data_IF_059883976683
#
_entry.id   IF_059883976683
#
_cell.length_a   1.000
_cell.length_b   1.000
_cell.length_c   1.000
_cell.angle_alpha   90.00
_cell.angle_beta   90.00
_cell.angle_gamma   90.00
#
_symmetry.space_group_name_H-M   'P 1'
#
loop_
_entity.id
_entity.type
_entity.pdbx_description
1 polymer ?
#
# COMPACT_ATOMS: atom_id res chain seq x y z
N UNK A 1 15.92 -1.59 -5.40
CA UNK A 1 16.28 -0.12 -5.12
C UNK A 1 14.80 0.70 -6.18
N UNK A 2 14.07 1.60 -5.47
CA UNK A 2 13.29 2.94 -6.02
C UNK A 2 13.66 4.02 -6.55
N UNK A 3 13.58 4.52 -8.04
CA UNK A 3 13.89 5.62 -8.25
C UNK A 3 12.74 6.25 -9.56
N UNK A 4 12.91 7.31 -9.12
CA UNK A 4 11.81 8.29 -9.82
C UNK A 4 12.46 9.22 -10.41
N UNK A 5 12.10 9.86 -11.80
CA UNK A 5 12.38 10.55 -12.55
C UNK A 5 11.60 12.04 -12.99
N UNK A 6 11.31 13.04 -13.04
CA UNK A 6 10.78 13.85 -13.38
C UNK A 6 11.13 14.77 -14.51
N UNK A 7 10.30 14.45 -15.77
CA UNK A 7 10.83 14.95 -16.92
C UNK A 7 9.52 15.48 -17.62
N UNK A 8 10.05 16.80 -18.88
CA UNK A 8 8.95 16.62 -20.10
C UNK A 8 8.11 15.75 -20.35
N UNK A 9 7.18 15.65 -20.96
CA UNK A 9 5.96 14.65 -21.62
C UNK A 9 6.86 14.16 -22.81
N UNK A 10 7.32 14.68 -23.47
CA UNK A 10 7.88 14.29 -24.98
C UNK A 10 9.60 13.79 -24.43
N UNK A 11 9.78 13.73 -23.23
CA UNK A 11 11.35 12.94 -22.97
C UNK A 11 11.16 11.91 -22.44
N UNK A 12 9.86 11.51 -21.84
CA UNK A 12 9.69 10.05 -21.08
C UNK A 12 10.23 8.89 -21.83
N UNK A 13 10.47 8.57 -23.24
CA UNK A 13 10.73 7.02 -23.69
C UNK A 13 12.45 7.92 -23.99
N UNK A 14 12.85 8.89 -24.11
CA UNK A 14 14.22 9.22 -24.14
C UNK A 14 14.94 8.55 -22.78
N UNK A 15 14.37 9.12 -21.68
CA UNK A 15 15.07 8.64 -20.37
C UNK A 15 14.86 7.69 -20.18
N UNK A 16 13.91 6.27 -20.69
CA UNK A 16 14.05 4.87 -20.84
C UNK A 16 15.10 4.31 -21.24
N UNK A 17 15.42 4.44 -22.47
CA UNK A 17 16.70 4.63 -23.50
C UNK A 17 18.30 5.38 -22.90
N UNK A 18 18.37 5.94 -22.11
CA UNK A 18 19.43 6.63 -21.31
C UNK A 18 19.67 5.93 -20.32
N UNK A 19 18.43 5.79 -19.39
CA UNK A 19 18.70 4.52 -17.89
C UNK A 19 18.94 3.22 -18.48
N UNK A 20 18.65 2.34 -19.29
CA UNK A 20 19.01 1.55 -19.85
C UNK A 20 20.22 1.10 -20.40
N UNK A 21 20.88 2.46 -21.16
CA UNK A 21 21.91 2.87 -21.54
C UNK A 21 23.05 2.64 -20.28
N UNK A 22 23.05 3.60 -19.42
CA UNK A 22 23.40 3.18 -17.98
C UNK A 22 23.58 2.14 -17.24
N UNK A 23 22.57 1.51 -16.92
CA UNK A 23 22.43 0.54 -16.69
C UNK A 23 23.31 -0.88 -17.28
N UNK A 24 23.08 -0.67 -18.53
CA UNK A 24 23.99 -1.83 -19.24
C UNK A 24 25.91 -1.27 -19.24
N UNK A 25 25.74 -0.06 -18.87
CA UNK A 25 27.70 0.26 -18.15
C UNK A 25 27.61 -0.49 -17.09
N UNK A 26 27.05 -1.00 -16.45
CA UNK A 26 27.32 -1.33 -15.09
C UNK A 26 27.26 -3.02 -14.80
N UNK A 27 26.30 -3.57 -15.80
CA UNK A 27 25.84 -4.80 -15.92
C UNK A 27 24.89 -5.39 -16.86
N UNK A 28 25.50 -6.32 -17.80
CA UNK A 28 24.08 -6.54 -18.71
C UNK A 28 23.25 -6.73 -17.74
N UNK A 29 21.77 -6.47 -18.72
CA UNK A 29 20.17 -6.55 -18.30
C UNK A 29 19.76 -8.10 -18.53
N UNK A 30 19.41 -8.85 -17.18
CA UNK A 30 19.10 -10.22 -17.87
C UNK A 30 17.72 -10.12 -18.05
N UNK A 31 17.27 -9.17 -16.91
CA UNK A 31 15.62 -9.27 -17.07
C UNK A 31 14.82 -7.46 -17.08
N UNK A 32 13.91 -7.32 -18.19
CA UNK A 32 13.14 -6.07 -17.83
C UNK A 32 12.24 -6.54 -17.91
N UNK A 33 10.89 -5.50 -17.72
CA UNK A 33 9.22 -5.35 -17.74
C UNK A 33 8.83 -4.09 -17.40
N UNK A 34 7.95 -3.51 -18.45
CA UNK A 34 7.83 -2.67 -18.97
C UNK A 34 6.16 -2.46 -18.37
N UNK A 35 5.60 -1.93 -17.46
CA UNK A 35 4.45 -1.54 -17.04
C UNK A 35 3.38 -1.47 -18.45
N UNK A 36 2.11 -2.31 -19.02
CA UNK A 36 1.78 -1.62 -19.92
C UNK A 36 0.83 -0.31 -19.70
N UNK A 37 0.84 0.40 -20.24
CA UNK A 37 -0.12 1.74 -20.82
C UNK A 37 -1.34 2.29 -21.05
N UNK A 38 -1.89 2.75 -20.60
CA UNK A 38 -1.54 3.49 -19.32
C UNK A 38 -1.94 2.46 -18.13
N UNK A 39 -0.77 2.78 -17.17
CA UNK A 39 -0.74 1.83 -15.99
C UNK A 39 -1.51 2.68 -14.41
N UNK A 40 -1.95 2.03 -14.05
CA UNK A 40 -3.11 2.27 -12.66
C UNK A 40 -2.88 3.56 -11.56
N UNK A 41 -1.40 4.33 -11.65
CA UNK A 41 -0.81 5.18 -11.15
C UNK A 41 -0.90 6.68 -11.94
N UNK A 42 -0.94 6.19 -13.53
CA UNK A 42 -0.23 7.07 -14.73
C UNK A 42 0.45 7.39 -14.85
N UNK A 43 1.71 6.73 -14.43
CA UNK A 43 2.88 7.01 -14.49
C UNK A 43 3.87 6.02 -15.63
N UNK A 44 5.01 6.20 -16.20
CA UNK A 44 5.41 5.06 -16.82
C UNK A 44 6.87 4.74 -16.23
N UNK A 45 6.52 2.89 -16.04
CA UNK A 45 7.43 2.36 -14.97
C UNK A 45 8.08 1.23 -15.91
N UNK A 46 9.40 0.71 -15.45
CA UNK A 46 10.41 -0.52 -15.86
C UNK A 46 10.64 -1.18 -14.82
N UNK A 47 10.76 -2.14 -14.56
CA UNK A 47 11.79 -2.76 -13.94
C UNK A 47 12.80 -3.46 -14.14
N UNK A 48 14.09 -3.42 -13.77
CA UNK A 48 15.03 -4.22 -14.38
C UNK A 48 15.87 -5.35 -13.46
N UNK A 49 16.33 -6.33 -13.79
CA UNK A 49 17.28 -7.17 -13.05
C UNK A 49 18.64 -7.03 -14.02
N UNK A 50 19.63 -6.48 -12.91
CA UNK A 50 20.79 -6.77 -13.32
C UNK A 50 21.19 -8.25 -13.87
N UNK A 51 22.32 -8.41 -14.59
CA UNK A 51 22.62 -9.98 -14.61
C UNK A 51 24.14 -10.41 -13.49
N UNK A 52 24.72 -9.33 -13.10
CA UNK A 52 25.57 -9.88 -12.07
C UNK A 52 25.46 -8.90 -10.85
N UNK A 53 24.04 -8.44 -10.58
CA UNK A 53 23.81 -8.50 -9.46
C UNK A 53 23.60 -8.73 -8.40
N UNK A 54 23.05 -9.14 -7.34
CA UNK A 54 21.85 -10.14 -6.74
C UNK A 54 20.82 -10.07 -7.05
N UNK A 55 20.21 -11.32 -7.18
CA UNK A 55 18.98 -11.85 -8.00
C UNK A 55 17.86 -11.08 -6.91
N UNK A 56 17.49 -10.88 -6.04
CA UNK A 56 17.15 -10.06 -5.08
C UNK A 56 16.63 -8.12 -5.16
N UNK A 57 17.93 -7.87 -5.54
CA UNK A 57 18.41 -6.73 -5.85
C UNK A 57 17.78 -6.24 -7.51
N UNK A 58 16.18 -5.45 -7.60
CA UNK A 58 15.39 -4.86 -8.71
C UNK A 58 15.61 -3.79 -8.89
N UNK A 59 16.13 -3.08 -9.50
CA UNK A 59 15.73 -1.48 -9.73
C UNK A 59 14.31 -1.60 -10.60
N UNK A 60 13.45 -0.92 -9.74
CA UNK A 60 11.99 -0.15 -10.08
C UNK A 60 12.57 1.39 -10.35
N UNK A 61 12.30 1.23 -11.80
CA UNK A 61 12.22 2.58 -12.28
C UNK A 61 10.93 3.22 -12.85
N UNK A 62 10.66 4.45 -12.59
CA UNK A 62 9.60 5.14 -12.48
C UNK A 62 9.69 6.45 -13.29
N UNK A 63 8.88 7.10 -14.19
CA UNK A 63 8.87 8.69 -15.05
C UNK A 63 7.69 9.13 -14.45
N UNK A 64 7.91 9.69 -13.94
CA UNK A 64 7.14 11.04 -13.74
C UNK A 64 7.02 12.25 -14.61
N UNK A 65 5.96 11.95 -16.15
CA UNK A 65 5.98 13.10 -16.56
C UNK A 65 5.22 14.30 -16.09
N UNK A 66 5.97 15.64 -16.12
CA UNK A 66 5.78 16.95 -16.00
C UNK A 66 4.44 17.54 -15.67
N UNK A 67 3.53 17.08 -16.38
CA UNK A 67 2.05 17.29 -16.68
C UNK A 67 1.45 16.30 -15.49
N UNK A 68 1.91 15.96 -15.18
CA UNK A 68 1.06 14.74 -13.86
C UNK A 68 1.92 14.83 -12.57
N UNK A 69 3.05 16.11 -12.64
CA UNK A 69 3.21 15.69 -11.19
C UNK A 69 2.54 16.43 -10.02
N UNK A 70 1.64 17.62 -9.82
CA UNK A 70 0.48 17.53 -9.17
C UNK A 70 -0.14 16.31 -8.70
N UNK A 71 -0.48 15.53 -9.34
CA UNK A 71 -0.98 14.38 -9.34
C UNK A 71 -0.14 13.26 -8.81
N UNK A 72 0.81 13.45 -9.13
CA UNK A 72 1.80 12.34 -8.62
C UNK A 72 2.15 11.73 -7.36
N UNK A 73 1.07 11.11 -6.83
CA UNK A 73 0.43 11.07 -5.11
C UNK A 73 2.10 10.39 -4.46
N UNK A 74 3.08 9.84 -5.43
CA UNK A 74 4.41 9.16 -4.53
C UNK A 74 5.23 9.80 -4.29
N UNK A 75 4.87 11.28 -4.45
CA UNK A 75 5.58 12.50 -3.61
C UNK A 75 4.62 12.74 -2.31
N UNK A 76 3.61 12.72 -2.12
CA UNK A 76 3.27 13.37 -0.57
C UNK A 76 4.02 12.29 0.73
N UNK A 77 4.93 13.84 0.82
CA UNK A 77 5.77 13.35 2.05
C UNK A 77 5.12 12.65 3.32
N UNK A 78 3.49 12.78 3.61
CA UNK A 78 3.11 12.34 4.72
C UNK A 78 3.32 11.20 4.44
N UNK A 79 2.56 10.47 3.43
CA UNK A 79 2.73 9.02 2.82
C UNK A 79 3.84 8.45 2.91
N UNK A 80 4.81 8.96 1.83
CA UNK A 80 6.04 8.30 1.53
C UNK A 80 7.43 8.43 2.13
N UNK A 81 7.46 9.64 3.38
CA UNK A 81 8.67 10.09 3.92
C UNK A 81 9.46 11.15 3.44
N UNK A 82 10.21 11.60 3.85
CA UNK A 82 11.53 12.96 3.20
C UNK A 82 11.92 12.01 1.81
N UNK A 83 11.78 12.40 0.22
CA UNK A 83 12.66 11.97 -0.73
C UNK A 83 13.72 12.16 -0.75
N UNK A 84 14.94 11.19 -0.99
CA UNK A 84 16.15 11.37 -1.06
C UNK A 84 16.33 11.75 -2.34
N UNK A 85 16.22 13.26 -2.49
CA UNK A 85 16.76 14.07 -3.74
C UNK A 85 18.29 13.92 -4.39
N UNK A 86 18.02 13.26 -5.17
CA UNK A 86 19.83 12.80 -5.63
C UNK A 86 20.17 13.92 -7.00
N UNK A 87 19.18 14.43 -7.52
CA UNK A 87 19.85 15.73 -8.49
C UNK A 87 17.95 16.61 -8.77
N UNK A 88 18.27 17.90 -8.70
CA UNK A 88 17.32 18.61 -8.63
C UNK A 88 18.05 20.65 -8.94
N UNK A 89 18.00 20.83 -10.21
CA UNK A 89 18.49 21.89 -10.39
C UNK A 89 17.47 23.41 -10.49
N UNK A 90 16.65 22.70 -10.48
CA UNK A 90 15.31 23.65 -10.84
C UNK A 90 14.38 23.76 -9.89
N UNK A 91 14.47 22.90 -8.54
CA UNK A 91 13.33 23.13 -7.53
C UNK A 91 11.99 22.62 -7.96
N UNK A 92 11.69 21.31 -8.63
CA UNK A 92 11.20 20.84 -8.99
C UNK A 92 10.85 19.80 -8.33
N UNK A 93 11.27 19.27 -7.39
CA UNK A 93 10.84 18.10 -6.68
C UNK A 93 10.81 18.62 -5.22
N UNK A 94 10.07 19.79 -5.04
CA UNK A 94 9.24 20.25 -3.90
C UNK A 94 7.96 19.28 -3.42
N UNK A 95 7.30 18.30 -2.53
CA UNK A 95 6.96 17.16 -2.74
C UNK A 95 5.42 18.08 -1.82
N UNK A 96 4.66 17.63 -3.17
CA UNK A 96 3.06 18.59 -2.63
C UNK A 96 2.60 17.91 -1.56
N UNK A 97 2.07 18.53 -0.25
CA UNK A 97 1.36 17.97 0.82
C UNK A 97 0.24 16.66 0.95
N UNK A 98 0.14 16.15 1.51
CA UNK A 98 -1.02 15.08 1.04
C UNK A 98 -2.62 15.74 1.19
N UNK A 99 -3.21 15.44 -0.04
CA UNK A 99 -4.98 16.29 -0.08
C UNK A 99 -5.90 15.32 1.25
N UNK A 100 -5.29 16.01 2.33
CA UNK A 100 -6.24 15.71 3.71
C UNK A 100 -7.46 16.00 3.85
N UNK A 101 -8.28 16.32 2.83
CA UNK A 101 -9.76 16.50 2.42
C UNK A 101 -9.95 15.26 1.87
N UNK A 102 -9.64 15.42 0.74
CA UNK A 102 -9.93 13.89 -0.03
C UNK A 102 -9.49 13.08 0.21
N UNK A 103 -8.08 12.70 1.38
CA UNK A 103 -7.58 11.56 2.09
C UNK A 103 -8.99 11.27 3.14
N UNK A 104 -8.67 11.92 3.75
CA UNK A 104 -10.07 11.39 4.45
C UNK A 104 -11.42 11.19 4.54
N UNK A 105 -11.72 11.79 3.22
CA UNK A 105 -13.26 11.34 2.82
C UNK A 105 -13.23 10.14 2.24
N UNK A 106 -12.12 9.74 1.66
CA UNK A 106 -11.69 8.07 1.16
C UNK A 106 -12.14 7.48 2.78
N UNK A 107 -10.98 7.94 3.46
CA UNK A 107 -10.83 6.61 4.46
C UNK A 107 -12.24 6.84 5.50
N UNK A 108 -12.61 7.74 5.50
CA UNK A 108 -14.16 7.63 6.01
C UNK A 108 -15.00 6.74 5.53
N UNK A 109 -15.26 7.12 4.07
CA UNK A 109 -15.91 5.91 3.15
C UNK A 109 -15.64 4.81 3.55
N UNK A 110 -14.20 4.66 3.64
CA UNK A 110 -13.93 2.80 3.83
C UNK A 110 -14.51 2.31 4.91
N UNK A 111 -13.87 3.51 5.96
CA UNK A 111 -14.64 2.51 7.37
C UNK A 111 -16.51 2.60 7.01
N UNK A 112 -17.35 3.35 6.40
CA UNK A 112 -18.47 2.65 6.30
C UNK A 112 -18.32 1.95 5.43
N UNK A 113 -18.11 1.47 4.48
CA UNK A 113 -17.86 0.20 3.44
C UNK A 113 -17.05 -1.20 4.73
N UNK A 114 -16.90 -0.86 5.28
CA UNK A 114 -16.29 -2.06 6.11
C UNK A 114 -17.03 -2.53 7.04
N UNK A 115 -17.57 -1.40 8.01
CA UNK A 115 -18.67 -1.69 9.03
C UNK A 115 -19.39 -2.64 8.26
N UNK A 116 -20.12 -2.49 7.08
CA UNK A 116 -21.15 -2.75 6.09
C UNK A 116 -20.82 -4.30 5.92
N UNK A 117 -19.66 -4.33 5.07
CA UNK A 117 -19.58 -5.37 4.50
C UNK A 117 -18.66 -6.75 5.05
N UNK A 118 -17.87 -6.35 6.34
CA UNK A 118 -17.34 -7.47 6.93
C UNK A 118 -18.26 -8.70 7.36
N UNK A 119 -19.28 -8.29 8.13
CA UNK A 119 -20.39 -9.17 9.09
C UNK A 119 -21.14 -9.82 8.12
N UNK A 120 -21.36 -9.70 7.02
CA UNK A 120 -22.18 -9.82 5.86
C UNK A 120 -21.15 -11.20 5.25
N UNK A 121 -19.53 -10.53 5.00
CA UNK A 121 -19.03 -11.37 4.20
C UNK A 121 -18.07 -12.36 4.87
N UNK A 122 -17.80 -12.07 5.89
CA UNK A 122 -17.11 -13.29 6.66
C UNK A 122 -17.81 -14.48 6.67
N UNK A 123 -19.12 -15.20 6.40
CA UNK A 123 -19.14 -16.73 6.85
C UNK A 123 -19.47 -17.14 5.56
N UNK A 124 -18.92 -16.16 4.25
CA UNK A 124 -18.06 -17.24 3.37
C UNK A 124 -17.56 -17.91 2.96
N UNK A 125 -16.39 -17.62 3.88
CA UNK A 125 -15.09 -18.50 4.42
C UNK A 125 -15.93 -19.53 5.34
N UNK A 126 -16.36 -19.86 5.76
CA UNK A 126 -16.90 -21.09 6.62
C UNK A 126 -17.68 -21.67 5.65
N UNK A 127 -18.41 -21.21 4.75
CA UNK A 127 -19.01 -21.64 3.79
C UNK A 127 -18.53 -22.51 3.09
N UNK A 128 -17.11 -21.86 2.36
CA UNK A 128 -16.19 -22.50 1.70
C UNK A 128 -15.36 -23.25 2.02
N UNK A 129 -15.05 -23.49 3.45
CA UNK A 129 -14.21 -24.87 4.08
C UNK A 129 -15.26 -25.70 4.02
N UNK A 130 -16.57 -25.46 4.77
CA UNK A 130 -17.51 -26.68 4.39
C UNK A 130 -18.04 -27.71 3.09
N UNK A 131 -18.02 -26.58 1.89
CA UNK A 131 -17.73 -27.19 1.01
C UNK A 131 -16.08 -27.88 0.53
N UNK A 132 -15.37 -27.80 1.04
CA UNK A 132 -14.20 -28.62 0.75
C UNK A 132 -13.43 -27.38 0.30
N UNK A 133 -13.77 -26.56 -0.71
CA UNK A 133 -13.10 -25.12 -1.09
C UNK A 133 -11.81 -24.43 -0.82
N UNK A 134 -10.94 -24.97 -0.25
CA UNK A 134 -9.91 -24.58 0.49
C UNK A 134 -9.22 -23.43 0.16
N UNK A 135 -9.19 -23.36 -1.01
CA UNK A 135 -8.10 -22.33 -2.09
C UNK A 135 -9.40 -21.11 -1.73
N UNK A 136 -11.19 -21.28 -2.01
CA UNK A 136 -11.69 -20.54 -2.16
C UNK A 136 -11.38 -19.77 -0.55
N UNK A 137 -11.90 -20.42 0.54
CA UNK A 137 -11.83 -19.71 1.87
C UNK A 137 -10.70 -19.10 2.29
N UNK A 138 -9.65 -19.37 1.86
CA UNK A 138 -8.26 -18.52 2.13
C UNK A 138 -8.18 -17.55 1.07
N UNK A 139 -8.66 -17.38 -0.31
CA UNK A 139 -8.54 -15.82 -0.71
C UNK A 139 -9.72 -15.26 -0.02
N UNK A 140 -10.73 -15.88 0.55
CA UNK A 140 -11.65 -14.68 1.40
C UNK A 140 -11.47 -14.35 2.69
N UNK A 141 -10.30 -15.15 3.37
CA UNK A 141 -10.44 -14.98 4.69
C UNK A 141 -9.53 -13.81 4.40
N UNK A 142 -8.29 -13.88 3.01
CA UNK A 142 -7.42 -12.56 3.28
C UNK A 142 -8.46 -11.70 2.65
N UNK A 143 -9.09 -11.64 2.19
CA UNK A 143 -9.82 -10.56 1.38
C UNK A 143 -10.58 -9.92 2.09
N UNK A 144 -11.56 -10.45 2.41
CA UNK A 144 -13.25 -10.02 3.09
C UNK A 144 -12.83 -9.92 5.07
N UNK A 145 -12.02 -10.53 5.45
CA UNK A 145 -11.75 -10.46 6.86
C UNK A 145 -10.61 -10.36 7.11
N UNK A 146 -9.57 -10.43 6.92
CA UNK A 146 -7.83 -9.97 6.97
C UNK A 146 -7.61 -8.57 6.90
N UNK A 147 -7.56 -8.29 5.24
CA UNK A 147 -8.02 -7.04 4.68
C UNK A 147 -8.51 -5.97 5.70
N UNK A 148 -9.47 -6.11 5.58
CA UNK A 148 -10.41 -4.70 6.20
C UNK A 148 -9.69 -4.59 8.13
N UNK A 149 -9.53 -5.31 8.70
CA UNK A 149 -9.12 -5.76 10.14
C UNK A 149 -7.74 -4.91 9.89
N UNK A 150 -6.60 -4.93 9.17
CA UNK A 150 -5.74 -4.35 8.96
C UNK A 150 -5.48 -2.88 8.29
N UNK A 151 -6.79 -2.56 7.73
CA UNK A 151 -7.08 -1.06 7.11
C UNK A 151 -7.71 -0.61 8.26
N UNK A 152 -8.68 -1.34 9.42
CA UNK A 152 -9.19 -0.63 10.42
C UNK A 152 -7.89 -0.33 11.31
N UNK A 153 -7.13 -1.20 11.80
CA UNK A 153 -5.84 -0.71 12.59
C UNK A 153 -5.12 0.18 12.12
N UNK A 154 -4.85 0.26 11.11
CA UNK A 154 -4.57 1.13 10.49
C UNK A 154 -4.78 2.93 10.25
N UNK A 155 -5.83 2.76 9.91
CA UNK A 155 -7.07 4.37 10.04
C UNK A 155 -6.59 4.64 11.60
N UNK A 156 -6.39 3.58 12.58
CA UNK A 156 -6.60 3.97 13.84
C UNK A 156 -4.74 4.94 14.31
N UNK A 157 -4.28 3.74 13.55
CA UNK A 157 -2.60 4.35 13.98
C UNK A 157 -1.79 5.58 13.24
N UNK A 158 -2.05 4.79 11.53
CA UNK A 158 -1.01 5.61 10.73
C UNK A 158 -2.05 6.10 9.44
N UNK A 159 -3.29 7.36 9.47
CA UNK A 159 -4.61 7.00 8.28
C UNK A 159 -3.71 7.81 7.39
N UNK A 160 -2.27 8.31 7.36
CA UNK A 160 -2.19 8.93 6.05
C UNK A 160 -1.79 7.32 5.59
N UNK A 161 -1.45 5.96 5.96
CA UNK A 161 -0.70 5.18 5.08
C UNK A 161 -1.80 4.10 5.07
N UNK A 162 -3.38 3.93 5.08
CA UNK A 162 -4.51 3.40 5.68
C UNK A 162 -4.65 2.37 4.78
N UNK A 163 -4.28 2.37 3.26
CA UNK A 163 -4.26 1.67 2.49
C UNK A 163 -3.16 1.06 1.66
N UNK A 164 -2.20 1.02 2.77
CA UNK A 164 -1.12 0.57 2.31
C UNK A 164 -0.86 -1.17 2.29
N UNK A 165 -1.63 -1.63 2.89
CA UNK A 165 -2.12 -3.21 3.35
C UNK A 165 -0.74 -3.83 3.99
N UNK A 166 -0.10 -4.49 3.70
CA UNK A 166 1.33 -5.61 4.75
C UNK A 166 2.06 -4.59 5.03
N UNK A 167 2.17 -3.55 4.01
CA UNK A 167 4.02 -2.48 4.22
C UNK A 167 3.57 -2.01 5.20
N UNK A 168 5.70 -2.33 5.90
CA UNK A 168 5.78 -1.10 7.22
C UNK A 168 4.87 -1.44 8.48
N UNK A 169 4.40 -2.30 8.92
CA UNK A 169 3.67 -2.92 9.94
C UNK A 169 4.41 -2.59 11.26
N UNK A 170 5.80 -3.22 11.30
CA UNK A 170 6.70 -2.94 11.63
C UNK A 170 7.40 -1.24 12.12
N UNK A 171 7.10 -0.57 11.31
CA UNK A 171 6.84 0.86 11.39
C UNK A 171 5.35 1.90 12.02
N UNK A 172 4.70 1.03 11.05
CA UNK A 172 3.06 2.04 11.18
C UNK A 172 2.28 1.76 12.34
N UNK A 173 2.30 0.70 12.98
CA UNK A 173 1.36 -0.02 13.81
C UNK A 173 2.30 0.02 15.04
N UNK A 174 1.26 -0.82 16.32
CA UNK A 174 1.77 -1.40 17.48
C UNK A 174 2.46 -2.44 17.60
N UNK A 175 3.57 -3.06 17.94
CA UNK A 175 3.79 -3.95 17.79
C UNK A 175 3.08 -5.63 18.40
N UNK A 176 2.07 -4.95 19.67
CA UNK A 176 0.89 -5.70 19.35
C UNK A 176 -0.03 -6.20 18.60
N UNK A 177 -0.29 -5.21 17.46
CA UNK A 177 -1.46 -5.68 16.67
C UNK A 177 -1.02 -5.63 15.32
N UNK A 178 0.61 -5.81 15.73
CA UNK A 178 1.35 -6.25 14.24
C UNK A 178 1.86 -7.69 14.57
N UNK A 179 2.02 -7.91 15.79
CA UNK A 179 1.82 -9.74 16.02
C UNK A 179 0.92 -10.45 15.70
N UNK A 180 -0.84 -9.94 16.15
CA UNK A 180 -1.92 -10.21 15.71
C UNK A 180 -1.83 -10.20 14.31
N UNK A 181 -1.39 -9.78 13.41
CA UNK A 181 -1.63 -9.74 12.55
C UNK A 181 -1.18 -10.76 11.60
N UNK A 182 0.07 -10.57 11.81
CA UNK A 182 1.23 -11.56 11.44
C UNK A 182 1.08 -13.01 11.60
N UNK A 183 0.40 -13.27 12.70
CA UNK A 183 -0.57 -14.83 13.51
C UNK A 183 -1.35 -15.42 12.51
N UNK A 184 -2.26 -13.94 11.98
CA UNK A 184 -3.60 -14.17 11.51
C UNK A 184 -3.28 -14.57 10.04
N UNK A 185 -2.46 -14.06 8.96
CA UNK A 185 -2.35 -13.86 8.42
C UNK A 185 -1.79 -15.67 7.17
N UNK A 186 -1.40 -16.49 8.29
CA UNK A 186 -0.91 -17.66 7.77
C UNK A 186 -1.51 -18.88 8.81
N UNK A 187 -2.90 -19.00 8.73
CA UNK A 187 -3.11 -20.35 8.82
C UNK A 187 -2.59 -21.38 8.70
N UNK A 188 -2.38 -22.07 9.50
CA UNK A 188 -1.97 -23.36 9.21
C UNK A 188 -3.08 -24.76 8.81
N UNK A 189 -3.97 -24.80 8.81
CA UNK A 189 -5.06 -25.52 8.39
C UNK A 189 -6.50 -24.95 8.68
N UNK A 190 -7.45 -25.40 7.96
CA UNK A 190 -8.80 -24.97 7.99
C UNK A 190 -9.73 -24.97 9.25
N UNK A 191 -8.87 -25.72 10.67
CA UNK A 191 -9.73 -25.46 11.85
C UNK A 191 -8.86 -23.27 11.92
N UNK A 192 -7.96 -23.76 11.75
CA UNK A 192 -7.21 -22.57 12.17
C UNK A 192 -7.44 -21.37 11.71
N UNK A 193 -7.96 -21.61 9.95
CA UNK A 193 -8.23 -20.32 9.42
C UNK A 193 -10.12 -19.99 9.92
N UNK A 194 -10.91 -20.72 10.54
CA UNK A 194 -12.08 -20.73 11.35
C UNK A 194 -11.67 -20.12 12.58
N UNK A 195 -10.85 -20.19 13.26
CA UNK A 195 -10.08 -19.63 14.79
C UNK A 195 -10.15 -18.33 14.27
N UNK A 196 -9.30 -18.35 13.21
CA UNK A 196 -8.93 -16.30 12.76
C UNK A 196 -9.46 -15.82 12.34
N UNK A 197 -10.89 -16.38 11.63
CA UNK A 197 -12.30 -15.48 11.53
C UNK A 197 -13.14 -14.94 12.78
N UNK A 198 -13.29 -15.87 13.27
CA UNK A 198 -13.88 -15.76 14.94
C UNK A 198 -12.80 -14.36 15.41
N UNK A 199 -11.87 -14.70 15.68
CA UNK A 199 -10.74 -13.67 16.39
C UNK A 199 -10.37 -12.14 15.46
N UNK A 200 -10.46 -12.63 14.44
CA UNK A 200 -10.29 -11.18 13.15
C UNK A 200 -11.35 -10.50 13.54
N UNK A 201 -12.71 -10.68 12.98
CA UNK A 201 -13.69 -10.68 13.66
C UNK A 201 -14.25 -9.49 14.52
N UNK A 202 -13.66 -10.49 15.88
CA UNK A 202 -13.89 -10.11 17.03
C UNK A 202 -13.29 -8.64 17.47
N UNK A 203 -11.95 -8.60 16.79
CA UNK A 203 -11.31 -7.70 17.28
C UNK A 203 -11.93 -6.28 16.18
N UNK A 204 -12.36 -6.79 15.38
CA UNK A 204 -12.56 -5.91 14.04
C UNK A 204 -13.77 -4.99 14.86
N UNK A 205 -14.65 -6.20 15.75
CA UNK A 205 -15.78 -5.01 16.13
C UNK A 205 -15.43 -4.65 17.49
N UNK A 206 -14.46 -4.74 18.11
CA UNK A 206 -14.18 -4.30 19.36
C UNK A 206 -13.60 -2.58 18.73
N UNK A 207 -12.72 -2.81 17.71
CA UNK A 207 -12.09 -1.14 16.95
C UNK A 207 -13.10 -0.82 16.53
N UNK A 208 -14.33 -1.30 16.12
CA UNK A 208 -15.63 0.01 15.77
C UNK A 208 -15.87 0.30 17.31
N UNK A 209 -16.55 -0.73 18.19
CA UNK A 209 -16.59 0.29 19.17
C UNK A 209 -15.94 1.20 20.02
N UNK A 210 -14.37 0.80 20.08
CA UNK A 210 -13.65 2.04 20.36
C UNK A 210 -14.15 2.97 19.47
N UNK A 211 -14.45 3.00 18.41
CA UNK A 211 -14.23 4.57 17.48
C UNK A 211 -15.51 4.69 18.07
N UNK A 212 -16.68 4.13 18.12
CA UNK A 212 -18.13 4.85 18.42
C UNK A 212 -17.88 5.92 19.66
N UNK A 213 -17.02 4.63 20.72
CA UNK A 213 -17.00 5.22 22.25
C UNK A 213 -15.88 6.67 21.93
N UNK A 214 -15.60 7.31 21.45
CA UNK A 214 -14.57 8.07 20.72
C UNK A 214 -13.18 7.94 21.26
N UNK A 215 -12.60 6.74 21.69
CA UNK A 215 -11.28 6.50 22.16
C UNK A 215 -10.30 7.11 21.08
N UNK A 216 -10.73 6.74 20.01
CA UNK A 216 -9.78 6.93 19.02
C UNK A 216 -10.76 7.80 17.53
N UNK A 217 -10.04 8.55 16.83
CA UNK A 217 -10.89 8.85 15.71
C UNK A 217 -9.99 9.91 14.44
N UNK A 218 -10.56 9.59 13.14
CA UNK A 218 -9.43 10.32 12.25
C UNK A 218 -8.92 11.68 12.73
N UNK A 219 -7.89 11.66 12.39
CA UNK A 219 -6.76 13.50 12.84
C UNK A 219 -7.78 14.44 12.71
N UNK A 220 -7.59 15.45 13.05
CA UNK A 220 -8.11 17.17 13.49
C UNK A 220 -7.32 17.79 12.42
N UNK A 221 -8.03 19.07 11.89
CA UNK A 221 -6.76 19.77 11.15
C UNK A 221 -5.83 20.39 12.08
N UNK A 222 -5.84 19.94 13.42
CA UNK A 222 -5.28 20.71 14.10
C UNK A 222 -3.77 19.80 14.48
N UNK A 223 -4.34 18.37 14.32
CA UNK A 223 -3.18 17.43 14.46
C UNK A 223 -2.98 16.94 12.95
N UNK A 224 -3.22 17.22 12.03
CA UNK A 224 -3.00 16.89 10.15
C UNK A 224 -1.65 18.26 10.16
N UNK A 225 -1.63 19.47 10.71
CA UNK A 225 -0.61 20.54 10.60
C UNK A 225 0.51 20.27 11.07
N UNK A 226 0.46 19.32 12.29
CA UNK A 226 1.98 19.11 13.64
C UNK A 226 2.68 17.75 12.36
N UNK A 227 1.96 17.13 11.38
CA UNK A 227 2.42 16.25 10.33
C UNK A 227 3.44 16.70 9.29
#
# INVERSE_FOLDING_TARGET
MDLQAIVPDAHVEAVFVAVRQALETLSPIARSYRLPEPAWHGLSQEFFQLAEADPNHLVDFAVIPASKLASARLLERERHGEALVLFDRGGHLAPPPLDWEEHLAKAAARLATMRSTVPLFAPMVEKAVRRGHLAEAAAFYQALVLKPLVELLRLRHCPERYDYGWRYLDRDIPPADRALIERLAFPADPPALLRGVEEATQRFVAEYAALDAGEWRLPSAAERAAR
#
